data_IF_566443546693
#
_entry.id   IF_566443546693
#
_cell.length_a   1.000
_cell.length_b   1.000
_cell.length_c   1.000
_cell.angle_alpha   90.00
_cell.angle_beta   90.00
_cell.angle_gamma   90.00
#
_symmetry.space_group_name_H-M   'P 1'
#
loop_
_entity.id
_entity.type
_entity.pdbx_description
1 polymer ?
#
# COMPACT_ATOMS: atom_id res chain seq x y z
N UNK A 1 -5.36 -3.12 -13.13
CA UNK A 1 -4.48 -3.26 -12.20
C UNK A 1 -4.64 -4.34 -11.47
N UNK A 2 -3.31 -4.85 -11.35
CA UNK A 2 -3.15 -6.49 -10.87
C UNK A 2 -2.78 -6.15 -9.67
N UNK A 3 -3.49 -6.08 -8.23
CA UNK A 3 -2.57 -5.60 -6.59
C UNK A 3 -2.88 -7.01 -6.06
N UNK A 4 -1.43 -7.40 -5.42
CA UNK A 4 -1.35 -8.61 -5.22
C UNK A 4 -0.91 -8.23 -3.63
N UNK A 5 -0.58 -7.41 -3.25
CA UNK A 5 -0.52 -6.95 -1.72
C UNK A 5 -0.88 -5.66 -1.46
N UNK A 6 -2.08 -5.57 -0.88
CA UNK A 6 -2.68 -4.34 -0.23
C UNK A 6 -3.54 -4.07 0.67
N UNK A 7 -3.64 -3.04 1.35
CA UNK A 7 -4.94 -2.91 2.78
C UNK A 7 -6.15 -1.93 2.41
N UNK A 8 -6.69 -2.05 2.62
CA UNK A 8 -8.33 -1.03 2.53
C UNK A 8 -8.65 -0.99 3.40
N UNK A 9 -8.20 0.75 3.83
CA UNK A 9 -8.63 1.48 5.31
C UNK A 9 -9.43 2.58 4.74
N UNK A 10 -10.36 2.66 5.53
CA UNK A 10 -11.60 3.70 5.09
C UNK A 10 -12.53 3.53 3.36
N UNK A 11 -11.99 2.95 2.91
CA UNK A 11 -11.95 2.46 1.38
C UNK A 11 -11.33 2.73 0.64
N UNK A 12 -10.17 3.41 0.89
CA UNK A 12 -8.60 3.66 0.12
C UNK A 12 -8.16 2.36 0.15
N UNK A 13 -7.59 1.65 -0.97
CA UNK A 13 -6.50 0.98 -1.45
C UNK A 13 -4.91 1.48 -1.18
N UNK A 14 -4.39 1.19 -0.19
CA UNK A 14 -2.88 1.17 -0.03
C UNK A 14 -1.83 0.36 -0.51
N UNK A 15 -1.74 0.13 -1.69
CA UNK A 15 -0.82 -0.99 -1.96
C UNK A 15 0.41 -1.08 -1.94
N UNK A 16 1.33 -2.50 -1.22
CA UNK A 16 2.39 -2.60 -0.71
C UNK A 16 3.30 -2.77 -1.64
N UNK A 17 4.44 -2.31 -2.32
CA UNK A 17 5.25 -2.11 -3.45
C UNK A 17 6.73 -2.61 -3.04
N UNK A 18 7.52 -2.70 -3.58
CA UNK A 18 8.94 -3.44 -3.76
C UNK A 18 9.30 -1.51 -4.46
N UNK A 19 10.55 -1.40 -4.51
CA UNK A 19 11.25 -0.30 -4.45
C UNK A 19 12.57 -0.76 -4.76
N UNK A 20 12.81 -0.13 -6.46
CA UNK A 20 14.32 -0.33 -6.73
C UNK A 20 15.48 0.44 -5.88
N UNK A 21 14.62 1.14 -5.34
CA UNK A 21 15.76 2.66 -4.41
C UNK A 21 15.66 2.81 -3.08
N UNK A 22 15.92 3.44 -2.47
CA UNK A 22 15.60 3.40 -0.86
C UNK A 22 13.94 4.23 -1.08
N UNK A 23 13.18 3.35 0.21
CA UNK A 23 11.85 4.08 0.15
C UNK A 23 12.08 4.75 1.83
N UNK A 24 11.61 6.17 1.95
CA UNK A 24 11.47 6.40 2.90
C UNK A 24 10.17 6.35 3.53
N UNK A 25 10.23 6.35 5.11
CA UNK A 25 8.69 6.27 5.61
C UNK A 25 8.02 7.20 5.66
N UNK A 26 8.57 8.94 5.30
CA UNK A 26 7.68 9.94 4.85
C UNK A 26 6.73 9.96 3.67
N UNK A 27 7.04 9.18 3.08
CA UNK A 27 6.31 8.89 1.05
C UNK A 27 5.69 7.83 1.77
N UNK A 28 5.54 7.00 2.74
CA UNK A 28 4.27 5.93 3.16
C UNK A 28 2.84 6.40 3.27
N UNK A 29 2.13 5.98 1.91
CA UNK A 29 0.72 6.43 2.91
C UNK A 29 0.01 5.94 3.63
N UNK A 30 0.45 5.22 4.85
CA UNK A 30 -0.10 4.47 6.02
C UNK A 30 1.08 4.87 7.49
N UNK A 31 2.21 5.57 6.80
CA UNK A 31 3.22 6.43 7.91
C UNK A 31 3.01 6.28 9.56
N UNK A 32 1.54 7.12 9.26
CA UNK A 32 1.33 7.49 10.96
C UNK A 32 0.98 5.59 11.47
N UNK A 33 0.59 4.40 11.00
CA UNK A 33 0.36 3.23 11.05
C UNK A 33 1.80 2.42 11.01
N UNK A 34 2.40 2.49 10.36
CA UNK A 34 3.94 2.04 9.69
C UNK A 34 4.78 2.26 10.57
N UNK A 35 4.91 3.40 11.00
CA UNK A 35 6.19 3.83 11.94
C UNK A 35 5.69 3.51 13.16
N UNK A 36 4.25 3.33 14.17
CA UNK A 36 4.18 2.90 15.30
C UNK A 36 4.17 1.60 15.41
N UNK A 37 4.25 0.91 14.29
CA UNK A 37 3.85 -0.58 14.61
C UNK A 37 5.48 -1.12 13.79
N UNK A 38 6.26 -0.53 14.30
CA UNK A 38 7.77 -1.41 13.67
C UNK A 38 7.73 -1.69 11.86
N UNK A 39 7.50 -0.51 11.53
CA UNK A 39 7.82 -0.60 9.67
C UNK A 39 6.84 -1.79 9.38
N UNK A 40 5.41 -1.99 9.67
CA UNK A 40 4.34 -3.17 8.60
C UNK A 40 5.39 -3.36 7.16
N UNK A 41 5.20 -2.29 6.44
CA UNK A 41 5.73 -2.62 5.44
C UNK A 41 6.87 -3.69 5.10
N UNK A 42 8.09 -3.48 5.74
CA UNK A 42 9.12 -4.37 6.12
C UNK A 42 8.63 -6.20 6.85
N UNK A 43 7.71 -5.91 7.55
CA UNK A 43 7.42 -7.09 8.28
C UNK A 43 6.25 -7.71 6.90
N UNK A 44 5.97 -7.57 5.85
CA UNK A 44 4.86 -7.76 5.16
C UNK A 44 5.85 -8.03 3.85
N UNK A 45 7.50 -8.32 3.87
CA UNK A 45 8.71 -8.17 2.68
C UNK A 45 7.80 -7.17 1.58
N UNK A 46 7.40 -5.78 1.88
CA UNK A 46 7.51 -4.97 0.84
C UNK A 46 8.35 -3.51 1.31
N UNK A 47 8.38 -2.51 0.83
CA UNK A 47 8.99 -1.38 1.02
C UNK A 47 8.17 -0.11 1.59
N UNK A 48 7.18 0.55 1.04
CA UNK A 48 6.17 1.07 1.68
C UNK A 48 5.05 0.73 0.52
N UNK A 49 4.15 1.41 0.84
CA UNK A 49 2.14 1.28 1.06
C UNK A 49 2.14 2.51 0.04
N UNK A 50 1.92 2.52 -1.25
CA UNK A 50 1.03 3.79 -1.82
C UNK A 50 -0.49 3.69 -2.21
N UNK A 51 -0.68 5.11 -1.81
CA UNK A 51 -2.35 5.23 -2.20
C UNK A 51 -2.85 4.88 -3.45
N UNK A 52 -3.59 4.19 -3.76
CA UNK A 52 -4.09 3.79 -4.88
C UNK A 52 -5.45 4.63 -5.45
N UNK A 53 -5.92 5.73 -4.27
CA UNK A 53 -6.96 5.75 -4.38
C UNK A 53 -8.39 5.31 -3.65
N UNK A 54 -9.45 5.57 -3.48
CA UNK A 54 -11.00 4.85 -3.25
C UNK A 54 -11.30 3.64 -4.18
N UNK A 55 -11.22 2.60 -3.43
CA UNK A 55 -11.74 1.82 -3.50
C UNK A 55 -12.84 1.62 -4.89
N UNK A 56 -14.07 2.48 -4.73
CA UNK A 56 -15.10 2.30 -5.76
C UNK A 56 -15.13 3.36 -6.72
N UNK A 57 -13.64 4.24 -6.81
CA UNK A 57 -12.88 4.81 -8.13
C UNK A 57 -12.11 4.07 -9.40
N UNK A 58 -11.90 2.99 -8.31
CA UNK A 58 -10.45 1.79 -9.31
C UNK A 58 -11.15 0.74 -10.35
N UNK A 59 -11.13 1.08 -11.63
CA UNK A 59 -11.73 -0.21 -12.59
C UNK A 59 -10.76 -1.27 -12.28
N UNK A 60 -12.30 -2.46 -11.66
CA UNK A 60 -11.35 -3.57 -11.64
C UNK A 60 -11.80 -4.63 -12.12
N UNK A 61 -10.87 -4.77 -13.35
CA UNK A 61 -11.65 -6.15 -14.47
C UNK A 61 -11.88 -7.54 -13.10
N UNK A 62 -13.48 -7.64 -13.61
CA UNK A 62 -13.69 -9.03 -12.96
C UNK A 62 -12.86 -9.87 -14.01
N UNK A 63 -12.47 -11.15 -12.71
CA UNK A 63 -11.94 -12.25 -13.36
C UNK A 63 -13.04 -13.09 -13.65
N UNK A 64 -13.32 -13.11 -15.40
CA UNK A 64 -14.13 -14.56 -16.01
C UNK A 64 -14.18 -15.84 -15.54
#
# INVERSE_FOLDING_TARGET
MEVNNGIIIDGVLHELIKTNSEAYCDDCSLYGICVQQMLICHALNGDIFTNRGRVADIKIDKED
#
